data_IF_748284776782
#
_entry.id   IF_748284776782
#
_cell.length_a   1.000
_cell.length_b   1.000
_cell.length_c   1.000
_cell.angle_alpha   90.00
_cell.angle_beta   90.00
_cell.angle_gamma   90.00
#
_symmetry.space_group_name_H-M   'P 1'
#
loop_
_entity.id
_entity.type
_entity.pdbx_description
1 polymer ?
#
# COMPACT_ATOMS: atom_id res chain seq x y z
N UNK A 1 -2.15 15.06 -13.11
CA UNK A 1 -1.68 14.22 -12.40
C UNK A 1 -2.83 12.70 -12.53
N UNK A 2 -2.56 11.83 -13.13
CA UNK A 2 -3.62 11.02 -13.58
C UNK A 2 -3.99 9.82 -12.33
N UNK A 3 -2.79 9.84 -11.72
CA UNK A 3 -2.82 8.40 -10.61
C UNK A 3 -3.35 9.55 -9.28
N UNK A 4 -3.44 10.40 -8.91
CA UNK A 4 -3.54 11.46 -8.30
C UNK A 4 -5.28 11.35 -8.09
N UNK A 5 -5.50 11.90 -9.34
CA UNK A 5 -6.45 12.21 -9.39
C UNK A 5 -8.02 10.87 -9.02
N UNK A 6 -7.04 9.47 -9.51
CA UNK A 6 -7.36 7.97 -9.47
C UNK A 6 -7.41 7.81 -7.90
N UNK A 7 -6.78 7.84 -7.19
CA UNK A 7 -6.72 7.65 -5.85
C UNK A 7 -7.77 8.42 -4.97
N UNK A 8 -7.79 9.42 -5.15
CA UNK A 8 -8.67 10.73 -4.86
C UNK A 8 -9.86 10.47 -4.62
N UNK A 9 -10.70 9.99 -6.22
CA UNK A 9 -11.59 9.52 -6.45
C UNK A 9 -12.13 8.14 -5.67
N UNK A 10 -11.08 6.94 -5.42
CA UNK A 10 -11.27 5.98 -4.66
C UNK A 10 -11.42 6.28 -3.23
N UNK A 11 -10.81 7.14 -3.10
CA UNK A 11 -10.92 7.27 -1.50
C UNK A 11 -12.47 8.12 -1.01
N UNK A 12 -13.00 9.08 -2.13
CA UNK A 12 -14.39 10.02 -1.82
C UNK A 12 -15.45 9.08 -2.55
N UNK A 13 -15.01 8.04 -2.72
CA UNK A 13 -16.70 7.15 -3.41
C UNK A 13 -16.49 5.44 -2.39
N UNK A 14 -16.22 5.80 -0.79
CA UNK A 14 -16.67 4.84 -0.37
C UNK A 14 -16.39 4.99 1.12
N UNK A 15 -16.93 5.05 2.18
CA UNK A 15 -16.04 4.63 3.62
C UNK A 15 -15.66 3.48 4.25
N UNK A 16 -14.14 3.22 3.78
CA UNK A 16 -13.01 2.13 3.69
C UNK A 16 -12.51 2.20 5.24
N UNK A 17 -12.52 0.99 5.87
CA UNK A 17 -12.04 0.81 6.79
C UNK A 17 -10.28 0.65 6.61
N UNK A 18 -9.45 1.79 7.39
CA UNK A 18 -7.98 1.33 7.60
C UNK A 18 -7.51 -0.15 8.03
N UNK A 19 -6.63 -0.74 7.33
CA UNK A 19 -6.55 -1.86 7.53
C UNK A 19 -5.61 -2.68 8.83
N UNK A 20 -6.17 -3.51 10.16
CA UNK A 20 -5.38 -3.57 11.44
C UNK A 20 -3.93 -3.41 11.63
N UNK A 21 -3.55 -3.89 10.69
CA UNK A 21 -1.88 -4.03 10.98
C UNK A 21 -1.10 -2.41 10.65
N UNK A 22 -2.11 -1.59 10.20
CA UNK A 22 -1.16 -0.22 10.01
C UNK A 22 -2.19 0.53 10.98
N UNK A 23 -3.26 0.52 11.78
CA UNK A 23 -3.72 1.19 12.41
C UNK A 23 -2.50 2.09 13.91
N UNK A 24 -2.98 3.22 14.09
CA UNK A 24 -2.07 3.09 15.34
C UNK A 24 -2.63 3.14 16.60
N UNK A 25 -2.20 2.61 17.51
CA UNK A 25 -2.40 2.27 19.06
C UNK A 25 -2.15 2.63 20.00
N UNK A 26 -1.89 4.04 20.18
CA UNK A 26 -1.35 4.89 21.25
C UNK A 26 -1.72 4.13 22.77
N UNK A 27 -3.22 3.92 22.80
CA UNK A 27 -3.68 3.52 24.13
C UNK A 27 -3.40 1.94 24.58
N UNK A 28 -3.15 1.43 25.56
CA UNK A 28 -3.67 0.67 25.74
C UNK A 28 -4.41 -0.47 25.52
N UNK A 29 -5.87 0.02 25.54
CA UNK A 29 -7.15 -0.35 25.47
C UNK A 29 -6.87 -0.79 23.76
N UNK A 30 -6.64 0.09 22.97
CA UNK A 30 -6.29 0.12 21.45
C UNK A 30 -4.80 -1.14 20.98
N UNK A 31 -3.57 -1.55 22.22
CA UNK A 31 -3.63 -2.24 21.83
C UNK A 31 -4.12 -3.81 22.03
N UNK A 32 -4.71 -4.05 22.90
CA UNK A 32 -5.53 -4.91 23.47
C UNK A 32 -6.70 -5.88 22.57
N UNK A 33 -7.30 -4.44 21.80
CA UNK A 33 -8.01 -4.93 20.50
C UNK A 33 -7.52 -5.03 19.35
N UNK A 34 -6.18 -5.27 18.71
CA UNK A 34 -5.22 -5.40 18.24
C UNK A 34 -4.28 -4.57 17.20
N UNK A 35 -5.08 -3.09 17.07
CA UNK A 35 -4.48 -2.06 16.69
C UNK A 35 -2.97 -2.05 16.15
N UNK A 36 -2.75 -1.43 15.18
CA UNK A 36 -1.08 -1.66 14.85
C UNK A 36 -0.36 -3.15 14.91
N UNK A 37 -1.34 -4.73 15.60
CA UNK A 37 -0.96 -5.48 16.06
C UNK A 37 -0.24 -6.31 14.44
N UNK A 38 1.16 -7.33 14.80
CA UNK A 38 1.24 -7.77 13.35
C UNK A 38 1.59 -6.77 12.14
N UNK A 39 2.03 -5.41 12.63
CA UNK A 39 2.83 -4.41 11.54
C UNK A 39 3.80 -5.07 11.14
N UNK A 40 4.19 -5.19 9.88
CA UNK A 40 5.57 -5.69 9.63
C UNK A 40 6.61 -4.73 9.12
N UNK A 41 7.31 -4.45 9.89
CA UNK A 41 8.03 -2.91 9.79
C UNK A 41 9.38 -3.74 8.37
N UNK A 42 9.34 -2.74 7.42
CA UNK A 42 9.60 -3.16 6.19
C UNK A 42 10.93 -3.27 6.25
N UNK A 43 12.03 -2.43 7.02
CA UNK A 43 13.48 -2.85 6.85
C UNK A 43 14.03 -3.92 7.50
N UNK A 44 13.43 -4.78 8.51
CA UNK A 44 13.32 -5.48 9.30
C UNK A 44 13.81 -6.69 7.81
N UNK A 45 13.10 -6.49 6.93
CA UNK A 45 13.05 -7.64 5.91
C UNK A 45 14.06 -7.55 4.80
N UNK A 46 14.64 -8.47 4.54
CA UNK A 46 15.67 -8.78 3.06
C UNK A 46 14.83 -7.66 2.02
N UNK A 47 16.27 -6.89 1.50
CA UNK A 47 15.83 -6.22 0.56
C UNK A 47 15.17 -4.55 0.85
N UNK A 48 14.98 -4.64 1.93
CA UNK A 48 13.68 -3.63 3.32
C UNK A 48 12.75 -3.74 2.35
N UNK A 49 11.88 -4.46 1.56
CA UNK A 49 10.64 -4.34 1.56
C UNK A 49 10.08 -5.96 1.83
N UNK A 50 8.20 -5.91 2.23
CA UNK A 50 8.03 -7.05 2.24
C UNK A 50 6.67 -6.68 1.32
N UNK A 51 5.68 -7.71 1.05
CA UNK A 51 4.72 -7.63 -0.10
C UNK A 51 3.59 -8.08 0.93
N UNK A 52 2.73 -6.25 1.37
CA UNK A 52 1.79 -6.40 2.60
C UNK A 52 0.87 -5.49 1.99
N UNK A 53 -0.61 -5.84 2.18
CA UNK A 53 -1.30 -5.37 2.05
C UNK A 53 -2.20 -4.07 2.43
N UNK A 54 -1.51 -2.75 1.93
CA UNK A 54 -1.45 -1.37 2.43
C UNK A 54 -2.70 -0.45 2.21
N UNK A 55 -3.21 -0.90 0.94
CA UNK A 55 -5.20 -0.80 0.82
C UNK A 55 -6.07 -1.04 1.93
N UNK A 56 -7.28 -0.66 1.73
CA UNK A 56 -8.44 -1.51 2.26
C UNK A 56 -8.76 -2.77 2.02
N UNK A 57 -9.59 -3.29 2.08
CA UNK A 57 -10.04 -4.88 1.49
C UNK A 57 -10.82 -4.74 0.32
N UNK A 58 -11.58 -3.45 0.14
CA UNK A 58 -12.44 -3.71 -0.65
C UNK A 58 -12.05 -3.14 -2.36
N UNK A 59 -10.50 -2.36 -1.71
CA UNK A 59 -9.84 -1.56 -3.14
C UNK A 59 -8.30 -2.05 -3.16
N UNK A 60 -8.30 -3.14 -2.44
CA UNK A 60 -6.96 -3.88 -2.53
C UNK A 60 -5.68 -4.33 -3.75
N UNK A 61 -6.95 -4.46 -4.33
CA UNK A 61 -6.25 -4.98 -5.87
C UNK A 61 -6.20 -3.88 -6.95
N UNK A 62 -6.63 -2.54 -6.74
CA UNK A 62 -6.34 -1.55 -7.17
C UNK A 62 -4.88 -0.96 -7.75
N UNK A 63 -4.70 -0.58 -8.85
CA UNK A 63 -3.53 0.16 -9.13
C UNK A 63 -3.66 1.61 -9.59
N UNK A 64 -3.45 2.36 -9.23
CA UNK A 64 -3.51 3.75 -9.58
C UNK A 64 -2.41 4.64 -10.26
N UNK A 65 -1.15 4.21 -10.03
CA UNK A 65 -0.09 4.54 -10.47
C UNK A 65 0.64 4.02 -11.67
N UNK A 66 0.51 3.94 -13.10
CA UNK A 66 1.21 2.98 -14.07
C UNK A 66 2.44 3.78 -14.40
N UNK A 67 3.20 3.46 -13.97
CA UNK A 67 4.44 4.47 -14.94
C UNK A 67 4.40 4.16 -16.23
N UNK A 68 5.08 5.47 -17.30
CA UNK A 68 5.53 5.01 -18.41
C UNK A 68 7.07 4.80 -18.42
N UNK A 69 7.72 4.19 -19.67
CA UNK A 69 8.81 4.00 -19.84
C UNK A 69 9.54 5.02 -20.66
N UNK A 70 9.00 6.73 -20.04
CA UNK A 70 10.31 7.31 -20.50
C UNK A 70 11.44 7.85 -19.61
N UNK A 71 12.33 7.87 -19.67
CA UNK A 71 13.35 8.14 -18.66
C UNK A 71 13.58 7.94 -17.13
N UNK A 72 13.05 8.26 -16.61
CA UNK A 72 12.85 7.87 -14.82
C UNK A 72 12.22 7.22 -14.47
N UNK A 73 11.17 7.43 -15.41
CA UNK A 73 9.90 6.35 -15.02
C UNK A 73 10.36 4.95 -15.80
N UNK A 74 10.95 4.75 -16.74
CA UNK A 74 11.44 3.05 -16.81
C UNK A 74 12.33 2.38 -15.27
N UNK A 75 12.61 3.24 -15.02
CA UNK A 75 13.48 2.72 -13.64
C UNK A 75 12.49 2.19 -12.26
N UNK A 76 11.38 3.08 -12.34
CA UNK A 76 10.12 2.88 -11.24
C UNK A 76 9.51 1.99 -11.62
N UNK A 77 9.23 1.48 -13.05
CA UNK A 77 8.53 0.37 -13.30
C UNK A 77 9.41 -0.81 -13.27
N UNK A 78 10.19 -1.05 -13.60
CA UNK A 78 10.93 -2.19 -13.21
C UNK A 78 11.11 -2.33 -11.93
N UNK A 79 11.45 -1.57 -11.16
CA UNK A 79 11.41 -1.93 -9.25
C UNK A 79 9.97 -2.46 -8.72
N UNK A 80 8.81 -1.37 -9.46
CA UNK A 80 7.78 -2.04 -9.17
C UNK A 80 7.36 -3.27 -9.53
N UNK A 81 7.51 -3.80 -11.03
CA UNK A 81 7.29 -5.28 -11.29
C UNK A 81 8.03 -5.92 -10.37
N UNK A 82 9.68 -6.13 -9.89
CA UNK A 82 10.78 -6.58 -8.96
C UNK A 82 9.83 -6.68 -7.62
N UNK A 83 9.70 -5.71 -7.27
CA UNK A 83 8.87 -5.96 -5.81
C UNK A 83 7.45 -6.45 -5.68
N UNK A 84 6.54 -6.30 -6.72
CA UNK A 84 5.35 -6.25 -6.88
C UNK A 84 4.75 -6.77 -7.97
N UNK A 85 5.41 -8.48 -8.71
CA UNK A 85 4.90 -9.04 -9.81
C UNK A 85 3.74 -9.53 -10.18
N UNK A 86 2.63 -9.67 -8.59
CA UNK A 86 1.52 -10.04 -8.61
C UNK A 86 1.03 -8.45 -8.83
N UNK A 87 1.05 -7.64 -8.25
CA UNK A 87 -0.19 -6.15 -8.79
C UNK A 87 0.55 -5.39 -10.22
N UNK A 88 1.29 -5.36 -10.40
CA UNK A 88 1.67 -4.66 -12.24
C UNK A 88 2.59 -5.78 -12.58
N UNK A 89 2.15 -6.17 -13.98
CA UNK A 89 1.91 -6.74 -15.36
C UNK A 89 2.66 -6.22 -16.25
#
# INVERSE_FOLDING_TARGET
>A
CQAIAAAKNAALSGDYEIPMHIRNAPTGLMKKMGYGKDYRYPHNYEGNFIAENYLPEEIKDSVFYNPTENGSEKAIREKLLKLWPGRYR
#
